data_IF_548414469145
#
_entry.id   IF_548414469145
#
_cell.length_a   1.000
_cell.length_b   1.000
_cell.length_c   1.000
_cell.angle_alpha   90.00
_cell.angle_beta   90.00
_cell.angle_gamma   90.00
#
_symmetry.space_group_name_H-M   'P 1'
#
loop_
_entity.id
_entity.type
_entity.pdbx_description
1 polymer ?
#
# COMPACT_ATOMS: atom_id res chain seq x y z
N UNK A 1 1.28 18.20 -10.89
CA UNK A 1 0.28 18.72 -9.89
C UNK A 1 1.20 19.57 -8.49
N UNK A 2 0.06 20.91 -8.17
CA UNK A 2 0.58 21.71 -7.72
C UNK A 2 1.14 21.39 -6.00
N UNK A 3 2.43 21.36 -5.85
CA UNK A 3 2.63 20.62 -4.18
C UNK A 3 1.95 21.46 -2.71
N UNK A 4 1.16 21.16 -1.91
CA UNK A 4 0.58 21.24 -1.40
C UNK A 4 0.96 22.69 -0.03
N UNK A 5 0.92 23.59 -0.23
CA UNK A 5 1.10 24.64 0.56
C UNK A 5 1.12 24.19 2.23
N UNK A 6 2.01 24.09 3.35
CA UNK A 6 1.67 23.57 4.64
C UNK A 6 1.32 24.61 5.65
N UNK A 7 0.07 24.78 6.46
CA UNK A 7 -0.28 25.76 7.11
C UNK A 7 -0.35 25.01 8.85
N UNK A 8 0.16 25.68 9.64
CA UNK A 8 0.05 25.76 10.81
C UNK A 8 -1.25 26.14 11.32
N UNK A 9 -1.43 25.81 12.47
CA UNK A 9 -2.69 26.01 13.36
C UNK A 9 -2.03 26.69 14.67
N UNK A 10 -2.20 27.64 15.14
CA UNK A 10 -1.68 28.01 16.22
C UNK A 10 -2.96 28.05 17.56
N UNK A 11 -4.40 28.00 17.18
CA UNK A 11 -5.53 28.15 18.30
C UNK A 11 -6.52 29.15 17.41
N UNK A 12 -5.52 29.95 16.67
CA UNK A 12 -6.84 31.37 16.24
C UNK A 12 -6.44 31.23 14.76
N UNK A 13 -5.40 31.55 14.07
CA UNK A 13 -5.18 31.23 12.50
C UNK A 13 -3.98 30.60 12.26
N UNK A 14 -4.44 29.77 10.52
CA UNK A 14 -3.74 29.19 9.77
C UNK A 14 -2.54 29.91 9.40
N UNK A 15 -1.45 29.64 9.76
CA UNK A 15 0.04 30.45 9.32
C UNK A 15 0.27 29.65 8.03
N UNK A 16 0.93 29.70 7.04
CA UNK A 16 2.12 29.20 6.33
C UNK A 16 3.31 28.93 6.89
N UNK A 17 4.38 27.67 6.96
CA UNK A 17 5.13 27.50 7.38
C UNK A 17 6.00 28.39 6.40
N UNK A 18 7.63 28.68 7.21
CA UNK A 18 8.45 29.70 6.51
C UNK A 18 9.17 28.92 5.29
N UNK A 19 9.17 29.41 4.14
CA UNK A 19 9.62 29.86 3.23
C UNK A 19 8.46 29.19 1.91
N UNK A 20 7.19 29.83 2.68
CA UNK A 20 6.39 29.43 1.51
C UNK A 20 5.28 30.70 1.31
N UNK A 21 5.50 32.26 1.97
CA UNK A 21 5.13 33.00 1.68
C UNK A 21 4.99 33.69 0.42
N UNK A 22 5.88 33.72 -0.33
CA UNK A 22 5.92 33.80 -2.20
C UNK A 22 5.25 33.08 -2.87
N UNK A 23 4.72 31.65 -2.40
CA UNK A 23 3.55 30.71 -2.92
C UNK A 23 2.54 31.23 -2.47
N UNK A 24 2.02 31.38 -1.24
CA UNK A 24 0.96 32.29 -0.76
C UNK A 24 0.37 33.24 -1.45
N UNK A 25 1.29 34.56 -1.81
CA UNK A 25 1.47 35.58 -2.52
C UNK A 25 1.10 35.21 -3.80
N UNK A 26 0.79 34.49 -4.43
CA UNK A 26 1.34 34.06 -5.72
C UNK A 26 -0.76 33.01 -6.13
N UNK A 27 -0.88 32.34 -4.76
CA UNK A 27 -1.85 31.61 -5.29
C UNK A 27 -3.58 31.81 -4.02
N UNK A 28 -3.03 32.84 -3.28
CA UNK A 28 -3.84 33.66 -2.47
C UNK A 28 -4.21 34.83 -2.40
N UNK A 29 -5.50 35.29 -2.41
CA UNK A 29 -5.74 36.96 -2.70
C UNK A 29 -5.85 37.36 -1.23
N UNK A 30 -5.68 38.53 -0.84
CA UNK A 30 -6.26 39.24 0.73
C UNK A 30 -7.72 39.60 0.89
N UNK A 31 -8.26 39.10 1.96
CA UNK A 31 -9.94 39.08 1.67
C UNK A 31 -10.67 38.42 1.09
N UNK A 32 -9.83 36.96 0.05
CA UNK A 32 -11.15 35.96 0.02
C UNK A 32 -11.91 35.06 0.75
N UNK A 33 -12.14 34.29 0.32
CA UNK A 33 -12.41 32.96 1.05
C UNK A 33 -12.18 31.81 0.23
N UNK A 34 -11.20 31.10 1.30
CA UNK A 34 -10.89 29.63 0.73
C UNK A 34 -11.25 28.68 1.91
N UNK A 35 -11.83 27.45 1.15
CA UNK A 35 -12.19 26.55 1.83
C UNK A 35 -10.84 25.62 2.26
N UNK A 36 -10.57 25.30 3.67
CA UNK A 36 -9.64 24.64 4.33
C UNK A 36 -9.92 23.40 4.87
N UNK A 37 -9.56 22.38 4.46
CA UNK A 37 -9.52 21.05 5.38
C UNK A 37 -8.56 20.32 5.81
N UNK A 38 -8.26 19.61 6.93
CA UNK A 38 -6.97 19.29 7.28
C UNK A 38 -6.71 18.10 6.68
N UNK A 39 -5.69 17.97 5.89
CA UNK A 39 -5.18 16.86 5.04
C UNK A 39 -4.56 16.26 5.63
N UNK A 40 -4.85 14.88 6.49
CA UNK A 40 -4.05 13.80 6.95
C UNK A 40 -3.09 13.36 5.87
N UNK A 41 -2.38 13.78 5.72
CA UNK A 41 -1.48 12.81 5.01
C UNK A 41 -0.57 12.08 5.66
N UNK A 42 -0.34 10.79 5.30
CA UNK A 42 0.22 10.07 5.99
C UNK A 42 2.14 10.66 5.82
N UNK A 43 3.05 10.44 6.78
CA UNK A 43 4.34 11.04 6.13
C UNK A 43 5.02 10.18 5.37
N UNK A 44 6.07 10.83 4.44
CA UNK A 44 6.65 10.01 3.61
C UNK A 44 7.59 9.10 3.98
N UNK A 45 8.11 9.48 5.14
CA UNK A 45 9.06 9.17 6.06
C UNK A 45 8.63 7.56 6.83
N UNK A 46 7.07 7.39 7.03
CA UNK A 46 6.25 6.32 7.24
C UNK A 46 6.32 5.29 6.31
N UNK A 47 5.84 6.19 4.58
CA UNK A 47 6.21 5.21 3.75
C UNK A 47 6.86 4.59 3.11
N UNK A 48 8.37 5.64 3.13
CA UNK A 48 9.34 5.00 3.07
C UNK A 48 9.56 4.24 4.05
N UNK A 49 9.73 4.25 5.05
CA UNK A 49 10.12 2.89 5.92
C UNK A 49 9.45 1.62 5.44
N UNK A 50 7.80 1.90 5.89
CA UNK A 50 7.43 0.35 4.75
C UNK A 50 8.29 -0.44 3.97
N UNK A 51 8.28 0.05 2.78
CA UNK A 51 9.07 -0.61 1.55
C UNK A 51 10.23 -0.89 1.98
N UNK A 52 11.13 0.07 2.93
CA UNK A 52 12.09 -0.50 3.14
C UNK A 52 12.63 -1.72 4.17
N UNK A 53 11.42 -1.88 4.92
CA UNK A 53 11.23 -2.74 6.06
C UNK A 53 10.63 -4.22 5.19
N UNK A 54 10.03 -3.95 3.74
CA UNK A 54 9.23 -5.26 3.29
C UNK A 54 10.75 -5.80 2.21
N UNK A 55 11.75 -4.38 1.35
CA UNK A 55 13.04 -5.05 1.22
C UNK A 55 13.86 -5.77 1.43
N UNK A 56 14.01 -5.48 3.04
CA UNK A 56 14.88 -6.27 4.26
C UNK A 56 14.34 -7.64 4.44
N UNK A 57 12.65 -8.05 4.58
CA UNK A 57 12.41 -9.17 5.20
C UNK A 57 12.48 -10.24 3.60
N UNK A 58 12.36 -9.51 2.52
CA UNK A 58 12.47 -10.15 0.70
C UNK A 58 13.99 -10.78 1.47
N UNK A 59 14.93 -9.97 1.69
CA UNK A 59 16.57 -10.50 1.99
C UNK A 59 17.05 -11.26 2.95
N UNK A 60 15.64 -11.51 3.66
CA UNK A 60 16.26 -12.60 4.88
C UNK A 60 15.40 -13.52 4.83
N UNK A 61 14.20 -13.51 3.47
CA UNK A 61 13.44 -14.51 3.44
C UNK A 61 14.58 -16.26 3.32
N UNK A 62 13.71 -16.98 4.02
CA UNK A 62 14.21 -18.89 3.90
C UNK A 62 14.41 -19.06 2.33
N UNK A 63 15.82 -20.28 2.06
CA UNK A 63 15.49 -20.06 0.65
C UNK A 63 14.26 -20.72 0.02
N UNK A 64 13.96 -21.17 0.31
CA UNK A 64 12.40 -22.50 0.08
C UNK A 64 11.58 -21.11 -0.12
N UNK A 65 11.60 -19.92 0.42
CA UNK A 65 10.19 -19.26 -0.37
C UNK A 65 11.18 -18.27 -1.18
N UNK A 66 12.35 -17.53 -2.03
CA UNK A 66 13.25 -17.15 -2.67
C UNK A 66 12.34 -16.84 -3.66
N UNK A 67 12.18 -18.63 -4.18
CA UNK A 67 11.66 -19.25 -5.82
C UNK A 67 10.59 -18.28 -5.78
N UNK A 68 9.35 -18.63 -4.66
CA UNK A 68 7.79 -18.00 -4.83
C UNK A 68 8.18 -16.50 -5.18
N UNK A 69 8.91 -15.88 -4.29
CA UNK A 69 8.88 -14.52 -4.26
C UNK A 69 10.16 -13.32 -5.05
N UNK A 70 10.21 -13.55 -6.57
CA UNK A 70 10.99 -12.84 -7.62
C UNK A 70 11.35 -11.69 -6.91
N UNK A 71 10.22 -10.70 -6.60
CA UNK A 71 11.12 -9.44 -5.72
C UNK A 71 10.25 -9.12 -4.95
N UNK A 72 10.84 -8.15 -3.81
CA UNK A 72 10.31 -7.89 -2.61
C UNK A 72 9.08 -7.08 -2.85
N UNK A 73 8.35 -6.81 -3.99
CA UNK A 73 7.12 -6.00 -4.70
C UNK A 73 6.13 -6.97 -4.86
N UNK A 74 6.55 -8.49 -4.96
CA UNK A 74 5.93 -9.54 -5.44
C UNK A 74 5.39 -10.03 -3.88
N UNK A 75 6.17 -10.23 -3.09
CA UNK A 75 6.33 -10.76 -1.69
C UNK A 75 5.42 -8.99 -0.57
N UNK A 76 5.40 -8.17 -1.23
CA UNK A 76 4.43 -7.15 -0.81
C UNK A 76 2.88 -7.33 -1.00
N UNK A 77 2.72 -7.40 -2.88
CA UNK A 77 1.59 -7.47 -2.81
C UNK A 77 0.85 -9.13 -2.12
N UNK A 78 1.36 -9.85 -2.35
CA UNK A 78 1.38 -11.15 -1.54
C UNK A 78 0.34 -10.90 -0.26
N UNK A 79 1.60 -10.37 0.62
CA UNK A 79 1.14 -9.74 1.96
C UNK A 79 0.14 -9.26 1.82
N UNK A 80 -0.16 -8.19 0.83
CA UNK A 80 -1.66 -7.56 1.20
C UNK A 80 -2.64 -8.33 0.95
N UNK A 81 -2.81 -9.09 0.10
CA UNK A 81 -3.68 -10.49 -0.13
C UNK A 81 -3.95 -11.03 0.45
N UNK A 82 -2.82 -12.13 1.43
CA UNK A 82 -2.94 -12.63 2.48
C UNK A 82 -3.34 -11.95 3.73
N UNK A 83 -3.29 -10.72 4.14
CA UNK A 83 -3.71 -10.11 4.97
C UNK A 83 -5.34 -8.99 5.33
N UNK A 84 -5.87 -9.49 3.81
CA UNK A 84 -6.98 -9.19 3.42
C UNK A 84 -7.27 -7.75 2.85
N UNK A 85 -6.08 -6.83 2.47
CA UNK A 85 -5.73 -5.81 1.51
C UNK A 85 -6.13 -6.00 0.09
N UNK A 86 -7.10 -6.58 -0.43
CA UNK A 86 -7.00 -6.82 -1.72
C UNK A 86 -8.57 -6.48 -2.35
N UNK A 87 -9.09 -6.19 -3.23
CA UNK A 87 -10.28 -6.28 -3.92
C UNK A 87 -10.12 -7.68 -5.27
N UNK A 88 -10.98 -8.38 -4.74
CA UNK A 88 -11.80 -10.03 -5.42
C UNK A 88 -12.51 -9.21 -6.52
N UNK A 89 -12.52 -10.26 -7.67
CA UNK A 89 -13.20 -10.37 -8.90
C UNK A 89 -13.47 -12.14 -8.95
N UNK A 90 -15.01 -12.37 -8.80
CA UNK A 90 -15.47 -13.63 -9.07
C UNK A 90 -15.83 -14.19 -11.06
N UNK A 91 -15.24 -14.96 -11.34
CA UNK A 91 -15.70 -15.33 -12.87
C UNK A 91 -16.24 -16.55 -12.57
N UNK A 92 -17.51 -16.78 -13.33
CA UNK A 92 -18.04 -17.87 -13.07
C UNK A 92 -17.96 -18.69 -14.52
N UNK A 93 -17.31 -20.02 -14.30
CA UNK A 93 -17.65 -20.46 -15.74
C UNK A 93 -18.81 -21.37 -16.05
N UNK A 94 -18.96 -22.29 -16.77
CA UNK A 94 -19.66 -23.19 -17.22
C UNK A 94 -19.66 -24.63 -16.56
N UNK A 95 -18.21 -25.08 -16.48
CA UNK A 95 -18.00 -26.30 -15.33
C UNK A 95 -16.05 -26.06 -14.95
N UNK A 96 -16.18 -27.44 -14.55
CA UNK A 96 -14.74 -27.19 -12.99
C UNK A 96 -13.80 -26.98 -14.25
N UNK A 97 -13.22 -27.61 -15.69
CA UNK A 97 -12.56 -27.85 -16.74
C UNK A 97 -12.63 -26.28 -17.32
N UNK A 98 -13.65 -25.71 -17.32
CA UNK A 98 -13.39 -24.42 -18.18
C UNK A 98 -12.79 -23.30 -17.06
N UNK A 99 -13.32 -23.62 -15.35
CA UNK A 99 -12.55 -22.46 -14.57
C UNK A 99 -10.78 -22.79 -14.51
N UNK A 100 -10.15 -23.96 -14.93
CA UNK A 100 -8.81 -24.22 -15.15
C UNK A 100 -8.38 -23.55 -15.90
N UNK A 101 -9.01 -23.79 -17.18
CA UNK A 101 -8.45 -23.00 -18.49
C UNK A 101 -8.43 -21.76 -18.58
N UNK A 102 -9.58 -21.07 -18.07
CA UNK A 102 -9.46 -19.51 -17.52
C UNK A 102 -8.75 -18.76 -16.41
N UNK A 103 -8.49 -19.70 -15.43
CA UNK A 103 -7.31 -19.59 -14.65
C UNK A 103 -6.12 -19.38 -14.84
N UNK A 104 -5.47 -20.52 -15.88
CA UNK A 104 -4.42 -20.44 -16.30
C UNK A 104 -4.32 -19.10 -17.55
N UNK A 105 -5.96 -19.14 -17.62
CA UNK A 105 -5.44 -17.85 -19.39
C UNK A 105 -4.97 -16.52 -18.31
N UNK A 106 -6.04 -16.09 -17.19
CA UNK A 106 -5.86 -15.10 -16.30
C UNK A 106 -5.00 -14.63 -15.42
N UNK A 107 -3.98 -15.92 -14.89
CA UNK A 107 -2.85 -15.63 -14.43
C UNK A 107 -1.55 -14.76 -14.78
N UNK A 108 -1.53 -14.99 -16.34
CA UNK A 108 -0.68 -13.77 -16.34
C UNK A 108 -1.05 -12.16 -16.79
N UNK A 109 -2.07 -12.18 -16.70
CA UNK A 109 -2.40 -11.07 -16.88
C UNK A 109 -2.39 -9.99 -15.71
N UNK A 110 -1.56 -10.63 -14.41
CA UNK A 110 -1.12 -9.81 -13.51
C UNK A 110 -0.63 -10.53 -12.61
N UNK A 111 0.82 -10.34 -12.94
CA UNK A 111 1.84 -11.10 -12.15
C UNK A 111 1.96 -11.36 -10.49
N UNK A 112 1.09 -10.09 -9.75
CA UNK A 112 1.02 -10.42 -8.75
C UNK A 112 -0.54 -10.82 -8.31
N UNK A 113 -1.28 -10.94 -9.21
CA UNK A 113 -2.54 -11.53 -8.63
C UNK A 113 -2.57 -13.03 -8.24
N UNK A 114 -3.57 -12.71 -6.58
CA UNK A 114 -3.44 -14.32 -6.24
C UNK A 114 -4.33 -15.20 -7.19
N UNK A 115 -4.39 -16.00 -7.92
CA UNK A 115 -6.04 -16.43 -8.91
C UNK A 115 -5.93 -18.03 -7.91
N UNK A 116 -7.53 -18.18 -7.36
CA UNK A 116 -7.89 -19.26 -6.91
C UNK A 116 -8.86 -19.53 -7.47
N UNK A 117 -8.86 -21.19 -7.95
CA UNK A 117 -10.45 -22.37 -8.31
C UNK A 117 -11.11 -22.53 -7.48
N UNK A 118 -12.07 -22.71 -7.34
CA UNK A 118 -12.98 -23.36 -6.02
C UNK A 118 -14.42 -23.93 -7.13
N UNK A 119 -14.42 -24.92 -7.38
CA UNK A 119 -15.37 -25.40 -8.58
C UNK A 119 -15.55 -24.74 -9.60
N UNK A 120 -16.71 -24.40 -10.08
CA UNK A 120 -16.64 -23.73 -11.54
C UNK A 120 -16.28 -21.86 -11.13
N UNK A 121 -16.01 -21.82 -10.52
CA UNK A 121 -15.77 -19.94 -9.84
C UNK A 121 -13.85 -19.80 -10.05
N UNK A 122 -13.73 -18.68 -10.82
CA UNK A 122 -12.61 -18.63 -10.40
C UNK A 122 -12.68 -17.42 -9.70
N UNK A 123 -11.54 -16.76 -8.41
CA UNK A 123 -11.24 -15.73 -7.95
C UNK A 123 -10.04 -15.48 -8.03
N UNK A 124 -9.97 -14.02 -8.46
CA UNK A 124 -8.84 -13.65 -8.91
C UNK A 124 -8.61 -12.31 -7.64
N UNK A 125 -7.89 -12.10 -6.85
CA UNK A 125 -7.48 -11.06 -5.86
C UNK A 125 -6.16 -10.19 -6.61
N UNK A 126 -6.72 -9.19 -6.24
CA UNK A 126 -5.94 -8.32 -6.57
C UNK A 126 -5.27 -7.04 -5.49
N UNK A 127 -3.88 -7.07 -5.31
CA UNK A 127 -3.96 -6.10 -3.85
C UNK A 127 -4.00 -4.70 -3.79
N UNK A 128 -5.05 -4.12 -2.94
CA UNK A 128 -4.89 -2.71 -2.65
C UNK A 128 -3.63 -1.73 -3.40
N UNK A 129 -4.22 -0.83 -3.83
CA UNK A 129 -2.72 0.41 -4.37
C UNK A 129 -2.64 0.93 -2.69
N UNK A 130 -1.90 0.96 -2.10
CA UNK A 130 -0.84 1.66 -1.20
C UNK A 130 -0.40 3.44 -1.42
N UNK A 131 -0.69 3.61 -3.08
CA UNK A 131 -0.29 4.92 -3.31
C UNK A 131 -0.93 5.94 -2.44
N UNK A 132 0.03 7.33 -2.53
CA UNK A 132 -0.87 8.23 -1.79
C UNK A 132 -2.23 8.88 -2.30
N UNK A 133 -2.07 8.75 -3.18
CA UNK A 133 -3.49 9.16 -3.75
C UNK A 133 -4.80 8.19 -3.67
N UNK A 134 -4.46 6.47 -3.35
CA UNK A 134 -5.49 5.62 -3.40
C UNK A 134 -5.65 5.17 -1.92
N UNK A 135 -5.03 5.31 -1.45
CA UNK A 135 -5.12 5.04 0.30
C UNK A 135 -4.55 6.10 1.23
N UNK A 136 -5.92 6.43 1.82
CA UNK A 136 -5.49 7.33 2.80
C UNK A 136 -4.86 6.72 4.33
N UNK A 137 -4.37 7.32 5.02
CA UNK A 137 -3.30 7.23 6.20
C UNK A 137 -3.98 5.84 7.20
N UNK A 138 -4.97 5.80 7.99
CA UNK A 138 -5.35 5.27 8.46
C UNK A 138 -5.34 3.68 8.02
N UNK A 139 -5.77 3.45 6.71
CA UNK A 139 -6.12 2.34 6.11
C UNK A 139 -4.64 1.77 5.45
N UNK A 140 -3.56 2.91 5.49
CA UNK A 140 -2.26 2.43 4.93
C UNK A 140 -1.57 1.66 6.41
N UNK A 141 -2.09 2.77 7.38
CA UNK A 141 -1.49 2.16 8.63
C UNK A 141 -1.66 0.75 8.99
N UNK A 142 -3.41 0.56 9.00
CA UNK A 142 -3.72 -1.22 9.23
C UNK A 142 -2.68 -1.88 8.00
N UNK A 143 -2.63 -1.50 6.76
CA UNK A 143 -2.26 -2.50 5.89
C UNK A 143 -0.70 -2.57 6.02
N UNK A 144 -0.34 -1.65 6.69
CA UNK A 144 1.10 -1.86 7.07
C UNK A 144 1.36 -2.34 8.07
N UNK A 145 0.69 -3.09 9.41
CA UNK A 145 0.94 -2.95 10.33
C UNK A 145 0.62 -4.53 10.43
N UNK A 146 -0.48 -4.91 9.58
CA UNK A 146 -1.06 -6.32 8.79
C UNK A 146 0.38 -7.11 8.16
N UNK A 147 0.49 -6.40 7.50
CA UNK A 147 2.35 -6.86 6.47
C UNK A 147 3.21 -7.16 7.41
N UNK A 148 3.22 -6.07 7.91
CA UNK A 148 5.04 -6.28 9.17
C UNK A 148 4.95 -7.29 9.84
N UNK A 149 3.61 -7.30 10.38
CA UNK A 149 3.19 -8.53 11.58
C UNK A 149 3.55 -10.07 10.63
N UNK A 150 2.74 -10.70 9.58
CA UNK A 150 2.63 -11.38 8.07
C UNK A 150 4.41 -11.49 7.92
N UNK A 151 5.27 -10.70 7.41
CA UNK A 151 6.69 -10.52 7.14
C UNK A 151 7.00 -10.93 8.37
N UNK A 152 7.07 -10.50 9.53
CA UNK A 152 7.51 -10.60 10.92
C UNK A 152 7.68 -12.60 11.26
N UNK A 153 6.57 -13.06 11.36
CA UNK A 153 6.06 -14.68 11.39
C UNK A 153 6.28 -15.04 10.15
N UNK A 154 6.97 -14.89 8.50
CA UNK A 154 7.67 -15.75 7.97
C UNK A 154 9.13 -15.84 8.28
N UNK A 155 9.75 -14.85 8.43
CA UNK A 155 10.66 -14.49 8.84
C UNK A 155 11.50 -14.95 10.41
N UNK A 156 10.37 -15.73 11.06
CA UNK A 156 10.50 -15.87 12.42
C UNK A 156 11.28 -15.08 13.54
N UNK A 157 10.50 -13.52 13.60
CA UNK A 157 11.44 -12.33 13.88
C UNK A 157 10.31 -11.78 14.61
N UNK A 158 10.54 -10.86 15.48
CA UNK A 158 9.71 -9.70 15.98
C UNK A 158 9.21 -8.68 14.96
N UNK A 159 7.84 -7.94 14.91
CA UNK A 159 7.64 -7.17 13.65
C UNK A 159 8.15 -5.85 14.22
N UNK A 160 8.85 -5.62 15.48
CA UNK A 160 9.39 -4.08 15.92
C UNK A 160 10.74 -4.21 15.54
N UNK A 161 11.54 -5.25 15.46
CA UNK A 161 12.95 -5.90 15.39
C UNK A 161 13.54 -5.16 13.60
N UNK A 162 12.48 -5.99 12.98
CA UNK A 162 12.18 -6.51 11.21
C UNK A 162 11.51 -4.65 11.06
N UNK A 163 10.83 -3.39 11.94
CA UNK A 163 11.21 -2.08 11.87
C UNK A 163 11.94 -1.63 12.12
N UNK A 164 12.91 -1.81 12.94
CA UNK A 164 14.50 -1.06 13.47
C UNK A 164 15.39 -1.54 12.49
N UNK A 165 15.45 -2.40 11.93
CA UNK A 165 16.63 -2.61 10.63
C UNK A 165 16.59 -1.89 9.87
N UNK A 166 15.44 -1.14 9.17
CA UNK A 166 15.12 -0.68 8.16
C UNK A 166 15.30 0.64 8.31
N UNK A 167 15.48 1.32 9.54
CA UNK A 167 15.37 2.55 10.21
C UNK A 167 16.46 3.71 9.74
#
# INVERSE_FOLDING_TARGET
MKAVIPFRWNGDTMVPLPGFQRRCDAEFVCGEVYNLEAIEQRSAKSHAHFFASVNEAWQTLPENLVEQFPTSEHLRKWSLIRAGYAEHRNIVAASKAEAQRLAAFVKPMDSYAVVTVRDSVVTVYTAESQSMKAMGKQRFQESKDAVLSLLAAMIGTDPVELGRAAA
#
